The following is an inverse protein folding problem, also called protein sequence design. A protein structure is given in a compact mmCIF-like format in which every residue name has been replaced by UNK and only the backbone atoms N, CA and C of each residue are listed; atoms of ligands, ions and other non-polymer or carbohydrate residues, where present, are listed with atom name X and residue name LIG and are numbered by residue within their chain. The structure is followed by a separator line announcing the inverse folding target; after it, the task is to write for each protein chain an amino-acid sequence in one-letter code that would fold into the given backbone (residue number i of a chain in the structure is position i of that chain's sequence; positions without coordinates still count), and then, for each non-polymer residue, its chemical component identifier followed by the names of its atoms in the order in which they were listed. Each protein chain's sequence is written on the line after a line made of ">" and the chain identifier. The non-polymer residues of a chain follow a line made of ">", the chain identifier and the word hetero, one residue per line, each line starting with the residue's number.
data_IF_856697585516
#
_entry.id   IF_856697585516
#
_cell.length_a   1.000
_cell.length_b   1.000
_cell.length_c   1.000
_cell.angle_alpha   90.00
_cell.angle_beta   90.00
_cell.angle_gamma   90.00
#
_symmetry.space_group_name_H-M   'P 1'
#
loop_
_entity.id
_entity.type
_entity.pdbx_description
1 polymer ?
#
# COMPACT_ATOMS: atom_id res chain seq x y z
N UNK A 1 65.69 -7.05 50.65
CA UNK A 1 65.12 -6.19 50.64
C UNK A 1 64.00 -5.74 49.44
N UNK A 2 62.97 -5.73 49.58
CA UNK A 2 62.11 -5.25 48.62
C UNK A 2 61.86 -5.92 47.15
N UNK A 3 60.93 -6.99 47.03
CA UNK A 3 59.55 -7.24 46.78
C UNK A 3 58.88 -6.49 45.88
N UNK A 4 58.72 -7.56 44.67
CA UNK A 4 57.87 -7.11 43.75
C UNK A 4 56.32 -6.64 43.94
N UNK A 5 56.35 -5.40 43.34
CA UNK A 5 54.75 -4.62 43.07
C UNK A 5 54.04 -5.32 42.12
N UNK A 6 53.31 -6.21 42.94
CA UNK A 6 51.82 -7.03 42.17
C UNK A 6 50.77 -5.92 42.48
N UNK A 7 50.43 -5.06 41.70
CA UNK A 7 49.21 -4.42 41.50
C UNK A 7 48.36 -5.15 41.47
N UNK A 8 47.23 -4.67 42.42
CA UNK A 8 46.31 -5.78 42.88
C UNK A 8 44.73 -4.73 42.96
N UNK A 9 43.43 -4.87 42.39
CA UNK A 9 42.05 -4.40 42.47
C UNK A 9 42.06 -2.98 42.48
N UNK A 10 41.51 -1.95 42.03
CA UNK A 10 40.16 -1.56 42.04
C UNK A 10 39.40 -1.16 40.87
N UNK A 11 38.69 -2.10 39.87
CA UNK A 11 38.00 -1.94 39.19
C UNK A 11 36.24 -1.71 39.66
N UNK A 12 35.86 -0.27 40.08
CA UNK A 12 35.14 -0.19 40.44
C UNK A 12 33.78 -0.48 39.31
N UNK A 13 33.53 -1.42 38.89
CA UNK A 13 32.52 -1.63 37.52
C UNK A 13 30.97 -0.67 38.54
N UNK A 14 30.44 0.07 38.16
CA UNK A 14 29.29 0.73 38.07
C UNK A 14 28.56 0.14 37.20
N UNK A 15 27.94 -1.19 37.40
CA UNK A 15 26.82 -1.88 36.92
C UNK A 15 25.35 -1.15 37.33
N UNK A 16 25.21 0.10 36.37
CA UNK A 16 23.99 0.66 36.37
C UNK A 16 23.06 -0.13 35.51
N UNK A 17 22.29 -1.16 36.67
CA UNK A 17 21.25 -1.77 35.89
C UNK A 17 20.11 -1.19 35.64
N UNK A 18 20.20 -0.47 34.57
CA UNK A 18 19.01 0.22 33.84
C UNK A 18 18.33 -0.43 33.80
N UNK A 19 16.87 -0.85 34.75
CA UNK A 19 15.98 -1.49 34.75
C UNK A 19 14.78 -1.41 33.28
N UNK A 20 15.57 -1.81 32.00
CA UNK A 20 14.16 -1.25 31.20
C UNK A 20 12.94 -1.88 31.04
N UNK A 21 12.48 -1.12 31.90
CA UNK A 21 11.14 -1.06 31.68
C UNK A 21 10.46 -1.48 30.39
N UNK A 22 10.25 -2.48 29.64
CA UNK A 22 9.37 -3.16 28.37
C UNK A 22 7.58 -2.27 29.03
N UNK A 23 7.28 -0.87 28.62
CA UNK A 23 6.19 -0.67 28.58
C UNK A 23 5.76 -1.61 27.63
N UNK A 24 4.85 -2.65 27.35
CA UNK A 24 4.17 -3.26 26.47
C UNK A 24 3.10 -2.14 26.28
N UNK A 25 2.87 -1.39 25.51
CA UNK A 25 1.86 -0.54 24.84
C UNK A 25 0.63 -1.61 25.09
N UNK A 26 -0.48 -1.69 25.51
CA UNK A 26 -1.43 -2.64 25.32
C UNK A 26 -2.13 -2.32 23.68
N UNK A 27 -1.83 -3.70 23.13
CA UNK A 27 -2.52 -3.78 21.63
C UNK A 27 -3.61 -3.78 21.89
N UNK A 28 -4.10 -2.39 21.12
CA UNK A 28 -5.86 -1.52 20.94
C UNK A 28 -5.96 -2.14 19.25
N UNK A 29 -6.58 -3.63 19.19
CA UNK A 29 -6.88 -3.64 18.39
C UNK A 29 -8.28 -3.27 17.74
N UNK A 30 -8.66 -2.28 18.86
CA UNK A 30 -10.29 -1.99 18.74
C UNK A 30 -10.56 -1.23 17.79
N UNK A 31 -8.99 -0.53 17.15
CA UNK A 31 -9.21 0.63 15.68
C UNK A 31 -9.85 0.37 14.55
N UNK A 32 -11.03 -0.69 14.13
CA UNK A 32 -11.49 -0.22 13.38
C UNK A 32 -12.08 0.50 12.37
N UNK A 33 -11.67 1.41 11.65
CA UNK A 33 -12.11 2.39 10.49
C UNK A 33 -13.00 2.26 9.33
N UNK A 34 -13.60 2.29 9.23
CA UNK A 34 -14.90 2.65 7.85
C UNK A 34 -14.36 4.00 7.37
N UNK A 35 -13.98 3.97 6.88
CA UNK A 35 -13.71 5.14 5.44
C UNK A 35 -14.29 5.80 4.34
N UNK A 36 -15.40 4.92 4.50
CA UNK A 36 -16.95 5.35 4.06
C UNK A 36 -16.93 5.03 2.52
N UNK A 37 -17.75 5.76 1.73
CA UNK A 37 -17.94 5.58 -0.14
C UNK A 37 -17.05 6.63 -0.43
N UNK A 38 -16.83 6.53 -1.18
CA UNK A 38 -16.00 7.42 -1.94
C UNK A 38 -16.69 7.64 -3.50
N UNK A 39 -17.20 8.49 -4.15
CA UNK A 39 -17.56 8.20 -5.16
C UNK A 39 -17.04 9.15 -6.61
N UNK A 40 -16.28 8.58 -7.87
CA UNK A 40 -15.81 9.28 -8.48
C UNK A 40 -16.85 9.46 -9.69
N UNK A 41 -17.29 10.79 -10.32
CA UNK A 41 -18.07 11.16 -11.60
C UNK A 41 -17.81 11.30 -12.83
N UNK A 42 -18.58 11.20 -13.27
CA UNK A 42 -18.24 11.47 -15.44
C UNK A 42 -17.28 12.65 -14.85
N UNK A 43 -17.93 14.14 -13.81
CA UNK A 43 -17.51 15.46 -14.04
C UNK A 43 -15.80 15.64 -13.48
N UNK A 44 -15.68 14.35 -12.83
CA UNK A 44 -13.72 13.85 -12.01
C UNK A 44 -13.24 13.25 -13.34
N UNK A 45 -13.93 12.98 -14.05
CA UNK A 45 -13.29 12.02 -15.10
C UNK A 45 -12.80 13.20 -16.38
N UNK A 46 -13.97 13.75 -16.78
CA UNK A 46 -13.50 14.59 -17.74
C UNK A 46 -12.23 15.75 -16.98
N UNK A 47 -12.36 16.11 -15.97
CA UNK A 47 -11.59 17.37 -15.33
C UNK A 47 -10.37 16.40 -15.46
N UNK A 48 -9.97 15.14 -15.37
CA UNK A 48 -8.67 14.37 -15.03
C UNK A 48 -8.34 14.17 -16.71
N UNK A 49 -9.38 14.10 -17.64
CA UNK A 49 -8.48 13.97 -19.20
C UNK A 49 -8.59 15.41 -19.57
N UNK A 50 -9.16 16.49 -19.47
CA UNK A 50 -8.88 17.99 -20.03
C UNK A 50 -7.52 18.10 -19.02
N UNK A 51 -7.06 18.06 -17.65
CA UNK A 51 -5.75 19.09 -17.33
C UNK A 51 -4.85 17.81 -17.17
N UNK A 52 -5.16 16.77 -17.59
CA UNK A 52 -4.17 15.51 -16.79
C UNK A 52 -3.55 15.36 -15.82
N UNK A 53 -4.21 16.55 -14.68
CA UNK A 53 -3.57 16.16 -13.19
C UNK A 53 -4.67 15.47 -12.50
N UNK A 54 -3.98 15.25 -11.30
CA UNK A 54 -5.05 14.01 -10.00
C UNK A 54 -6.35 15.13 -9.78
N UNK A 55 -7.21 14.65 -9.33
CA UNK A 55 -8.25 15.43 -9.06
C UNK A 55 -8.44 14.86 -7.57
N UNK A 56 -9.27 15.49 -6.57
CA UNK A 56 -9.73 14.98 -4.87
C UNK A 56 -10.57 14.66 -4.61
N UNK A 57 -10.79 13.46 -4.33
CA UNK A 57 -12.47 12.97 -4.23
C UNK A 57 -13.02 13.13 -2.83
N UNK A 58 -12.16 13.58 -1.80
CA UNK A 58 -12.34 13.75 -0.38
C UNK A 58 -11.92 12.24 0.11
N UNK A 59 -12.17 12.23 1.49
CA UNK A 59 -11.55 12.07 2.37
C UNK A 59 -9.66 11.53 2.40
N UNK A 60 -9.21 12.25 1.96
CA UNK A 60 -7.81 12.17 1.60
C UNK A 60 -7.28 11.22 0.49
N UNK A 61 -8.54 11.27 -0.57
CA UNK A 61 -8.05 10.34 -1.50
C UNK A 61 -8.32 11.21 -3.11
N UNK A 62 -7.02 10.58 -3.75
CA UNK A 62 -7.46 11.12 -4.99
C UNK A 62 -7.09 10.11 -6.20
N UNK A 63 -7.47 10.82 -7.75
CA UNK A 63 -7.40 10.11 -8.96
C UNK A 63 -7.20 10.13 -9.82
N UNK A 64 -6.27 9.75 -10.88
CA UNK A 64 -5.47 10.19 -11.26
C UNK A 64 -5.57 8.85 -13.01
N UNK A 65 -6.45 10.00 -13.78
CA UNK A 65 -5.92 8.76 -15.69
C UNK A 65 -4.57 8.88 -15.50
N UNK A 66 -3.33 7.94 -16.02
CA UNK A 66 -2.61 7.65 -16.19
C UNK A 66 -2.52 6.19 -17.36
N UNK A 67 -1.51 6.44 -18.14
CA UNK A 67 -1.22 5.95 -19.22
C UNK A 67 -0.85 4.25 -18.84
N UNK A 68 -0.42 3.24 -19.87
CA UNK A 68 0.14 2.15 -19.81
C UNK A 68 1.21 2.44 -19.18
N UNK A 69 1.71 3.07 -20.28
CA UNK A 69 3.43 3.42 -19.81
C UNK A 69 3.85 4.16 -18.09
N UNK A 70 2.98 5.41 -18.00
CA UNK A 70 2.87 5.40 -16.51
C UNK A 70 3.17 4.49 -15.58
N UNK A 71 1.74 3.71 -15.48
CA UNK A 71 1.70 2.87 -14.87
C UNK A 71 2.72 1.77 -14.47
N UNK A 72 3.39 1.26 -15.84
CA UNK A 72 4.44 0.45 -15.67
C UNK A 72 5.42 0.67 -14.71
N UNK A 73 5.35 2.28 -15.06
CA UNK A 73 6.47 3.14 -14.96
C UNK A 73 6.88 3.38 -12.97
N UNK A 74 5.77 3.63 -13.02
CA UNK A 74 5.18 4.02 -11.31
C UNK A 74 5.20 2.47 -10.45
N UNK A 75 4.56 1.45 -11.19
CA UNK A 75 4.35 0.16 -10.39
C UNK A 75 6.33 -0.79 -10.26
N UNK A 76 6.56 -0.18 -11.63
CA UNK A 76 8.14 -0.57 -11.53
C UNK A 76 9.13 0.06 -10.60
N UNK A 77 9.08 1.11 -10.38
CA UNK A 77 9.43 1.79 -9.39
C UNK A 77 8.84 1.72 -7.82
N UNK A 78 7.68 0.90 -7.78
CA UNK A 78 7.28 0.83 -5.97
C UNK A 78 8.12 -1.02 -5.95
N UNK A 79 8.08 -1.53 -6.75
CA UNK A 79 9.14 -2.50 -6.70
C UNK A 79 10.33 -2.64 -6.77
N UNK A 80 10.98 -1.67 -6.99
CA UNK A 80 12.60 -2.02 -7.54
C UNK A 80 13.00 -2.26 -9.00
N UNK A 81 12.18 -2.74 -9.51
CA UNK A 81 12.79 -3.49 -10.54
C UNK A 81 12.63 -2.76 -11.88
N UNK A 82 12.83 -3.22 -13.43
CA UNK A 82 13.17 -2.20 -14.34
C UNK A 82 11.49 -2.34 -15.07
N UNK A 83 11.15 -1.24 -15.57
CA UNK A 83 10.23 -1.15 -16.43
C UNK A 83 9.84 -2.15 -17.33
N UNK A 84 10.97 -2.16 -18.30
CA UNK A 84 11.05 -3.68 -19.25
C UNK A 84 10.23 -4.95 -17.99
N UNK A 85 10.78 -5.65 -17.19
CA UNK A 85 10.33 -6.48 -16.84
C UNK A 85 9.10 -6.27 -16.08
N UNK A 86 9.11 -5.09 -15.92
CA UNK A 86 6.93 -5.04 -15.36
C UNK A 86 6.19 -5.57 -16.41
N UNK A 87 6.70 -4.64 -17.00
CA UNK A 87 5.68 -4.61 -18.48
C UNK A 87 6.00 -6.22 -19.39
N UNK A 88 6.77 -7.21 -19.12
CA UNK A 88 7.39 -8.06 -19.58
C UNK A 88 5.57 -9.10 -18.64
N UNK A 89 5.89 -9.14 -17.26
CA UNK A 89 4.94 -9.64 -16.35
C UNK A 89 3.76 -9.44 -16.74
N UNK A 90 3.52 -8.43 -16.87
CA UNK A 90 1.95 -7.29 -16.84
C UNK A 90 1.06 -8.11 -18.73
N UNK A 91 1.93 -8.63 -19.37
CA UNK A 91 2.21 -8.88 -20.85
C UNK A 91 2.17 -10.32 -20.86
N UNK A 92 3.10 -10.98 -20.42
CA UNK A 92 2.66 -12.62 -19.81
C UNK A 92 1.43 -12.83 -19.64
N UNK A 93 1.45 -12.39 -18.48
CA UNK A 93 -0.27 -12.69 -17.96
C UNK A 93 -1.14 -12.52 -18.59
N UNK A 94 -1.19 -11.46 -20.01
CA UNK A 94 -2.21 -11.81 -20.68
C UNK A 94 -2.76 -12.56 -21.83
N UNK A 95 -1.07 -13.61 -22.35
CA UNK A 95 -1.21 -14.88 -22.96
C UNK A 95 -2.09 -16.08 -22.84
N UNK A 96 -1.86 -15.92 -21.34
CA UNK A 96 -2.72 -16.88 -21.06
C UNK A 96 -4.43 -16.89 -21.00
N UNK A 97 -5.08 -15.56 -21.13
CA UNK A 97 -6.28 -15.35 -21.15
C UNK A 97 -7.09 -15.89 -22.90
N UNK A 98 -6.76 -16.70 -23.53
CA UNK A 98 -7.60 -16.57 -24.59
C UNK A 98 -8.61 -16.75 -24.92
N UNK A 99 -9.43 -16.77 -24.28
CA UNK A 99 -10.86 -16.23 -24.39
C UNK A 99 -11.98 -15.24 -24.30
N UNK A 100 -11.21 -14.19 -24.69
CA UNK A 100 -11.78 -12.74 -24.69
C UNK A 100 -11.65 -12.50 -26.58
N UNK A 101 -13.05 -12.71 -26.68
CA UNK A 101 -13.48 -12.04 -27.84
C UNK A 101 -13.46 -10.81 -28.31
N UNK A 102 -12.78 -10.74 -29.60
CA UNK A 102 -12.73 -9.92 -30.88
C UNK A 102 -14.54 -8.82 -30.51
N UNK A 103 -14.44 -7.54 -30.61
CA UNK A 103 -15.11 -6.89 -31.16
C UNK A 103 -15.98 -6.25 -29.79
N UNK A 104 -15.39 -4.95 -29.44
CA UNK A 104 -16.12 -3.61 -29.03
C UNK A 104 -14.94 -2.54 -29.28
N UNK A 105 -14.54 -1.48 -30.02
CA UNK A 105 -13.83 -0.25 -29.46
C UNK A 105 -13.88 0.27 -28.22
N UNK A 106 -12.85 -0.89 -27.94
CA UNK A 106 -12.58 -1.06 -25.74
C UNK A 106 -11.17 0.22 -25.88
N UNK A 107 -11.82 1.47 -25.54
CA UNK A 107 -10.95 2.39 -25.00
C UNK A 107 -10.69 1.80 -23.77
N UNK A 108 -9.66 1.10 -23.30
CA UNK A 108 -8.87 0.77 -22.36
C UNK A 108 -8.17 1.83 -21.33
N UNK A 109 -8.40 2.37 -20.16
CA UNK A 109 -7.58 3.09 -19.80
C UNK A 109 -7.20 2.64 -18.14
N UNK A 110 -6.67 3.31 -17.81
CA UNK A 110 -5.92 3.02 -16.19
C UNK A 110 -6.01 4.33 -15.40
N UNK A 111 -7.00 3.90 -14.32
CA UNK A 111 -7.17 5.13 -13.48
C UNK A 111 -6.49 4.64 -12.09
N UNK A 112 -5.47 5.42 -11.58
CA UNK A 112 -4.22 5.27 -10.30
C UNK A 112 -5.42 6.20 -8.89
N UNK A 113 -5.91 5.00 -8.38
CA UNK A 113 -6.27 5.91 -6.75
C UNK A 113 -5.64 5.73 -5.82
N UNK A 114 -5.33 6.93 -4.97
CA UNK A 114 -4.79 6.83 -4.07
C UNK A 114 -4.78 7.60 -2.41
N UNK A 115 -4.63 6.71 -1.14
CA UNK A 115 -5.53 6.97 -0.59
C UNK A 115 -4.96 7.57 0.50
N UNK A 116 -4.29 8.39 1.17
CA UNK A 116 -3.83 8.43 2.46
C UNK A 116 -4.79 8.17 3.82
N UNK A 117 -4.50 7.65 5.08
CA UNK A 117 -5.58 7.13 5.89
C UNK A 117 -4.15 7.26 7.50
N UNK A 118 -4.81 7.42 8.56
CA UNK A 118 -4.08 7.68 9.56
C UNK A 118 -4.03 6.43 10.39
N UNK A 119 -2.77 6.03 11.28
CA UNK A 119 -2.19 5.07 11.66
C UNK A 119 -2.13 5.00 13.47
N UNK A 120 -3.47 4.02 13.90
CA UNK A 120 -3.70 4.26 15.25
C UNK A 120 -3.63 5.61 15.51
N UNK A 121 -4.17 6.80 15.25
CA UNK A 121 -4.40 8.17 15.65
C UNK A 121 -3.10 8.81 15.93
N UNK A 122 -1.75 8.39 15.22
CA UNK A 122 -0.18 8.82 15.73
C UNK A 122 0.01 10.39 14.56
N UNK A 123 -0.76 10.60 14.31
CA UNK A 123 -0.50 11.63 13.14
C UNK A 123 0.34 11.38 12.05
N UNK A 124 0.76 10.55 11.72
CA UNK A 124 1.34 9.63 10.59
C UNK A 124 0.28 8.73 9.33
N UNK A 125 1.10 9.09 8.13
CA UNK A 125 -0.50 8.71 7.31
C UNK A 125 0.77 7.95 6.10
N UNK A 126 -0.20 6.95 6.21
CA UNK A 126 0.54 6.18 4.69
C UNK A 126 -0.17 6.39 3.56
N UNK A 127 0.21 5.41 2.60
CA UNK A 127 0.03 5.83 1.47
C UNK A 127 -0.82 4.18 0.43
N UNK A 128 -2.35 4.20 0.57
CA UNK A 128 -2.43 3.11 -0.41
C UNK A 128 -2.71 3.60 -2.01
N UNK A 129 -1.90 2.66 -2.67
CA UNK A 129 -1.83 3.13 -4.17
C UNK A 129 -3.02 1.85 -4.98
N UNK A 130 -4.06 2.27 -5.30
CA UNK A 130 -5.01 0.81 -6.40
C UNK A 130 -4.82 1.14 -7.87
N UNK A 131 -4.25 0.59 -8.91
CA UNK A 131 -3.89 1.03 -10.00
C UNK A 131 -5.52 0.04 -10.63
N UNK A 132 -6.18 0.57 -11.54
CA UNK A 132 -7.46 0.15 -11.87
C UNK A 132 -7.44 0.05 -13.44
N UNK A 133 -7.64 -0.97 -14.23
CA UNK A 133 -7.93 -1.01 -15.52
C UNK A 133 -9.56 -0.71 -15.36
N UNK A 134 -9.73 0.43 -16.56
CA UNK A 134 -11.05 0.40 -16.86
C UNK A 134 -11.56 0.25 -18.70
N UNK A 135 -12.76 0.16 -18.64
CA UNK A 135 -13.35 0.18 -20.09
C UNK A 135 -14.18 1.14 -20.70
N UNK A 136 -14.27 1.74 -21.91
CA UNK A 136 -15.72 1.51 -22.38
C UNK A 136 -16.23 2.84 -21.68
N UNK A 137 -17.07 3.37 -22.86
CA UNK A 137 -17.61 4.77 -22.48
C UNK A 137 -18.22 5.60 -21.27
N UNK A 138 -18.89 3.95 -20.03
CA UNK A 138 -18.93 4.06 -19.39
C UNK A 138 -17.84 3.83 -18.37
N UNK A 139 -16.91 3.90 -18.60
CA UNK A 139 -16.11 3.78 -17.70
C UNK A 139 -15.64 2.45 -16.34
N UNK A 140 -16.21 1.30 -16.87
CA UNK A 140 -16.24 0.51 -16.33
C UNK A 140 -14.87 -0.39 -15.28
N UNK A 141 -15.38 -0.38 -14.11
CA UNK A 141 -14.04 -1.26 -13.84
C UNK A 141 -13.72 -3.08 -14.07
N UNK A 142 -13.02 -3.25 -14.46
CA UNK A 142 -12.33 -4.87 -14.99
C UNK A 142 -11.65 -5.69 -14.76
N UNK A 143 -10.48 -4.82 -13.98
CA UNK A 143 -9.07 -5.56 -13.24
C UNK A 143 -8.90 -4.25 -12.27
N UNK A 144 -8.08 -4.85 -11.38
CA UNK A 144 -6.49 -4.38 -10.19
C UNK A 144 -5.68 -5.27 -11.38
N UNK A 145 -4.54 -4.01 -11.62
CA UNK A 145 -3.35 -3.67 -12.31
C UNK A 145 -2.41 -4.12 -11.19
N UNK A 146 -2.76 -2.95 -10.48
CA UNK A 146 -1.44 -3.67 -9.14
C UNK A 146 -1.93 -2.96 -7.42
N UNK A 147 -1.95 -3.34 -6.37
CA UNK A 147 -1.65 -2.85 -5.22
C UNK A 147 -0.53 -2.45 -4.63
N UNK A 148 -0.37 -1.36 -3.93
CA UNK A 148 0.91 -1.15 -3.29
C UNK A 148 0.61 0.11 -2.09
N UNK A 149 1.46 -0.31 -0.79
CA UNK A 149 1.27 0.47 0.09
C UNK A 149 2.81 1.26 0.41
N UNK A 150 2.63 2.67 0.07
CA UNK A 150 3.65 3.27 0.76
C UNK A 150 3.76 3.83 1.75
N UNK A 151 4.92 3.09 2.85
CA UNK A 151 5.22 3.27 4.02
C UNK A 151 5.99 4.20 4.59
N UNK A 152 5.92 5.47 3.88
CA UNK A 152 6.59 6.87 4.34
C UNK A 152 5.79 7.81 3.54
N UNK A 153 6.21 9.07 5.17
CA UNK A 153 5.36 9.83 5.39
C UNK A 153 6.34 11.00 5.92
N UNK A 154 6.44 11.98 5.52
CA UNK A 154 6.99 13.38 6.02
C UNK A 154 8.40 12.73 5.85
N UNK A 155 8.91 11.70 4.82
CA UNK A 155 10.69 11.45 4.65
C UNK A 155 11.00 10.35 5.82
N UNK A 156 9.87 9.85 6.72
CA UNK A 156 10.22 8.72 8.05
C UNK A 156 8.93 7.65 6.92
N UNK A 157 9.83 6.14 7.40
CA UNK A 157 9.90 4.89 6.99
C UNK A 157 9.19 4.40 7.85
N UNK A 158 7.54 3.38 7.84
CA UNK A 158 7.88 2.59 8.60
C UNK A 158 7.83 0.81 8.14
N UNK A 159 8.03 -0.07 8.88
CA UNK A 159 7.88 -1.48 8.44
C UNK A 159 6.12 -1.94 8.60
N UNK A 160 5.92 -2.91 7.91
CA UNK A 160 4.55 -2.84 8.05
C UNK A 160 4.38 -4.79 7.85
N UNK A 161 3.61 -5.35 8.71
CA UNK A 161 3.02 -6.50 8.82
C UNK A 161 1.81 -6.84 8.96
N UNK A 162 1.26 -7.00 8.00
CA UNK A 162 -0.42 -7.43 8.05
C UNK A 162 -0.57 -7.83 6.07
N UNK A 163 -1.78 -6.92 6.01
CA UNK A 163 -2.13 -7.49 4.24
C UNK A 163 -3.01 -5.86 3.89
N UNK A 164 -2.76 -5.84 2.54
CA UNK A 164 -3.61 -4.80 1.82
C UNK A 164 -4.36 -5.66 0.64
N UNK A 165 -5.78 -5.08 0.72
CA UNK A 165 -6.67 -5.91 -0.18
C UNK A 165 -7.28 -5.17 -0.82
N UNK A 166 -7.90 -5.43 -2.78
CA UNK A 166 -8.49 -4.64 -3.11
C UNK A 166 -9.54 -5.61 -4.35
N UNK A 167 -11.04 -5.46 -3.95
CA UNK A 167 -11.88 -6.27 -5.08
C UNK A 167 -12.48 -5.63 -6.04
N UNK A 168 -12.52 -5.65 -6.98
CA UNK A 168 -13.84 -5.22 -8.14
C UNK A 168 -15.09 -6.05 -7.50
N UNK A 169 -15.81 -5.47 -6.97
CA UNK A 169 -17.29 -5.91 -6.35
C UNK A 169 -18.27 -6.33 -7.46
N UNK A 170 -18.36 -5.03 -8.17
CA UNK A 170 -18.87 -4.95 -9.21
C UNK A 170 -18.13 -3.77 -10.54
N UNK A 171 -18.84 -3.78 -11.50
CA UNK A 171 -17.84 -2.60 -12.76
C UNK A 171 -17.96 -2.12 -11.99
N UNK A 172 -18.78 -1.18 -11.10
CA UNK A 172 -18.99 0.32 -10.60
C UNK A 172 -18.63 0.62 -9.41
N UNK A 173 -17.79 -0.78 -8.41
CA UNK A 173 -17.67 -0.92 -7.14
C UNK A 173 -16.03 -1.51 -7.02
N UNK A 174 -15.29 -0.76 -6.11
CA UNK A 174 -13.94 -1.20 -5.59
C UNK A 174 -14.29 -1.34 -4.15
N UNK A 175 -14.03 -2.45 -3.19
CA UNK A 175 -13.93 -2.65 -2.38
C UNK A 175 -12.43 -2.43 -1.85
N UNK A 176 -11.65 -1.97 -1.08
CA UNK A 176 -10.27 -2.19 -0.17
C UNK A 176 -10.45 -2.33 1.49
N UNK A 177 -9.00 -2.67 1.81
CA UNK A 177 -8.94 -2.82 3.46
C UNK A 177 -7.11 -2.90 3.37
N UNK A 178 -7.03 -1.82 4.45
CA UNK A 178 -5.64 -2.30 5.15
C UNK A 178 -5.41 -3.06 6.52
N UNK A 179 -5.04 -3.91 6.58
CA UNK A 179 -5.48 -4.60 8.21
C UNK A 179 -3.71 -5.08 8.63
N UNK A 180 -2.84 -4.11 9.34
CA UNK A 180 -1.84 -4.70 9.80
C UNK A 180 -1.41 -4.00 10.57
N UNK A 181 -0.36 -4.33 11.67
CA UNK A 181 0.78 -3.62 12.42
C UNK A 181 1.82 -2.95 11.64
N UNK A 182 2.33 -1.45 12.10
CA UNK A 182 3.41 -0.86 12.06
C UNK A 182 4.48 -0.91 13.43
N UNK A 183 5.75 -0.30 12.64
CA UNK A 183 7.04 -1.11 13.36
C UNK A 183 7.79 0.34 12.90
N UNK A 184 8.69 0.71 13.74
CA UNK A 184 9.80 1.68 13.43
C UNK A 184 10.78 0.86 13.08
N UNK A 185 11.27 0.17 13.32
CA UNK A 185 12.42 -0.60 12.77
C UNK A 185 11.97 -2.56 12.35
N UNK A 186 12.98 -3.05 11.41
CA UNK A 186 12.71 -4.19 11.26
C UNK A 186 13.07 -4.07 9.59
N UNK A 187 12.79 -5.18 9.09
CA UNK A 187 12.93 -5.72 7.68
C UNK A 187 11.87 -6.22 6.94
N UNK A 188 11.00 -5.22 5.98
CA UNK A 188 9.85 -5.77 5.45
C UNK A 188 9.74 -6.74 4.36
N UNK A 189 9.70 -7.45 4.02
CA UNK A 189 9.49 -8.63 2.80
C UNK A 189 7.53 -8.37 2.33
N UNK A 190 7.51 -8.29 0.91
CA UNK A 190 6.24 -8.35 0.38
C UNK A 190 6.01 -9.25 -0.74
N UNK A 191 4.82 -9.76 -0.77
CA UNK A 191 4.11 -10.87 -1.74
C UNK A 191 2.86 -9.55 -2.21
N UNK A 192 3.18 -10.04 -3.86
CA UNK A 192 1.53 -9.39 -4.26
C UNK A 192 1.12 -10.46 -5.13
N UNK A 193 -0.07 -11.19 -5.44
CA UNK A 193 -0.83 -12.09 -5.57
C UNK A 193 -1.05 -11.69 -7.30
N UNK A 194 -0.75 -10.76 -8.04
CA UNK A 194 -0.80 -10.22 -9.12
C UNK A 194 -2.11 -9.37 -9.58
N UNK A 195 -2.04 -9.18 -10.62
CA UNK A 195 -3.03 -8.63 -11.41
C UNK A 195 -4.70 -9.47 -11.38
N UNK A 196 -5.66 -8.48 -11.04
CA UNK A 196 -7.08 -9.39 -10.46
C UNK A 196 -8.26 -9.04 -11.57
N UNK A 197 -9.40 -9.90 -12.09
CA UNK A 197 -10.22 -9.29 -12.60
C UNK A 197 -11.53 -8.99 -11.25
N UNK A 198 -12.42 -9.08 -12.07
CA UNK A 198 -13.88 -9.04 -11.30
C UNK A 198 -14.24 -10.01 -10.33
N UNK A 199 -14.47 -9.86 -8.93
CA UNK A 199 -15.01 -10.86 -7.96
C UNK A 199 -14.24 -10.98 -7.51
N UNK A 200 -12.46 -11.18 -7.47
CA UNK A 200 -11.20 -11.28 -7.28
C UNK A 200 -10.56 -10.69 -6.54
N UNK A 201 -10.02 -10.70 -5.07
CA UNK A 201 -9.27 -10.12 -4.33
C UNK A 201 -7.54 -9.83 -4.99
N UNK A 202 -6.79 -8.76 -5.23
CA UNK A 202 -5.47 -8.26 -5.70
C UNK A 202 -5.77 -8.13 -4.00
N UNK A 203 -4.07 -8.77 -3.89
CA UNK A 203 -4.09 -9.08 -2.62
C UNK A 203 -2.65 -8.81 -2.09
N UNK A 204 -1.83 -8.07 -1.44
CA UNK A 204 -0.45 -7.37 -1.25
C UNK A 204 -0.35 -8.03 0.35
N UNK A 205 0.19 -8.76 0.41
CA UNK A 205 0.91 -9.60 2.20
C UNK A 205 2.21 -9.01 2.49
N UNK A 206 2.08 -8.05 3.34
CA UNK A 206 3.57 -8.18 4.13
C UNK A 206 3.92 -8.75 5.39
N UNK A 207 4.86 -9.14 5.38
CA UNK A 207 5.96 -9.77 6.76
C UNK A 207 7.01 -9.00 7.24
N UNK A 208 7.45 -8.62 8.38
CA UNK A 208 8.02 -8.18 9.22
C UNK A 208 9.32 -9.05 9.46
N UNK A 209 10.50 -8.81 9.63
CA UNK A 209 11.56 -9.75 10.51
C UNK A 209 12.00 -9.03 11.13
N UNK A 210 12.70 -9.52 12.81
CA UNK A 210 13.61 -8.57 13.28
C UNK A 210 12.59 -7.27 13.77
N UNK A 211 11.28 -7.09 14.01
CA UNK A 211 10.32 -6.03 14.21
C UNK A 211 10.75 -5.87 15.94
N UNK A 212 10.80 -4.55 15.66
CA UNK A 212 11.03 -3.82 17.23
C UNK A 212 10.59 -2.50 17.01
N UNK A 213 9.99 -1.45 18.54
CA UNK A 213 9.60 -0.69 18.45
C UNK A 213 8.07 -0.90 17.61
N UNK A 214 7.14 -0.99 18.11
CA UNK A 214 5.59 -1.39 17.89
C UNK A 214 4.75 0.67 17.68
N UNK A 215 4.57 0.57 16.60
CA UNK A 215 4.26 2.18 16.34
C UNK A 215 3.17 1.90 16.14
N UNK A 216 1.93 1.52 15.28
CA UNK A 216 0.25 1.27 15.65
C UNK A 216 -0.28 0.12 15.16
N UNK A 217 -1.08 0.27 15.38
CA UNK A 217 -2.22 -0.61 13.95
C UNK A 217 -2.96 0.13 13.67
N UNK A 218 -3.48 -0.18 11.78
CA UNK A 218 -4.30 0.39 11.32
C UNK A 218 -4.88 -0.89 10.87
N UNK A 219 -6.50 -0.38 10.98
CA UNK A 219 -7.77 -1.05 9.70
C UNK A 219 -8.67 -0.43 9.32
N UNK A 220 -8.01 -0.10 8.02
CA UNK A 220 -9.04 0.86 7.29
C UNK A 220 -9.58 0.15 6.15
N UNK A 221 -10.81 0.51 6.29
CA UNK A 221 -11.69 -0.67 4.63
C UNK A 221 -12.48 0.86 4.37
N UNK A 222 -12.75 0.64 2.98
CA UNK A 222 -13.54 1.80 2.68
C UNK A 222 -14.09 1.26 1.11
N UNK A 223 -14.98 1.85 0.62
CA UNK A 223 -15.16 1.47 -1.35
C UNK A 223 -15.03 3.20 -2.10
N UNK A 224 -15.21 2.64 -3.19
CA UNK A 224 -15.16 3.49 -4.75
C UNK A 224 -16.20 3.01 -5.29
N UNK A 225 -17.24 4.03 -5.58
CA UNK A 225 -18.41 4.14 -6.48
C UNK A 225 -17.84 4.78 -7.67
N UNK A 226 -18.11 4.21 -8.66
CA UNK A 226 -17.81 5.04 -10.25
C UNK A 226 -19.53 5.63 -10.43
N UNK A 227 -20.21 6.74 -10.97
CA UNK A 227 -21.03 7.14 -11.33
C UNK A 227 -21.08 8.03 -12.14
#
# INVERSE_FOLDING_TARGET
>A
MLKKLVSLLLVVALLSISTFSFVFAADNKNDIKKEGVITITDSDYDTMIKTGKPVYLGDNTWAKIVTFDEMVSEVAKNKGISASEERSQIMSSKVNDKNLSTNVNNDIFYVHFYKQFEVGNTGWYPQLDIYVKCQGPYRDFIGISDLNLIRSYNYVSKQFSGKCQAKIESVKRIYWVVNGDFYDYGATSWSFGGSVGIGQYATLTFSISRANNYFGYAYNYGYIDNR
#
